data_IF_520374099420
#
_entry.id   IF_520374099420
#
_cell.length_a   1.000
_cell.length_b   1.000
_cell.length_c   1.000
_cell.angle_alpha   90.00
_cell.angle_beta   90.00
_cell.angle_gamma   90.00
#
_symmetry.space_group_name_H-M   'P 1'
#
loop_
_entity.id
_entity.type
_entity.pdbx_description
1 polymer ?
#
# COMPACT_ATOMS: atom_id res chain seq x y z
N UNK A 1 6.17 -0.72 4.32
CA UNK A 1 5.45 0.18 5.85
C UNK A 1 4.10 -0.97 6.22
N UNK A 2 4.59 -0.76 7.93
CA UNK A 2 3.44 -1.22 9.04
C UNK A 2 2.21 0.00 9.07
N UNK A 3 1.12 -0.75 8.74
CA UNK A 3 -0.23 0.53 8.54
C UNK A 3 0.10 1.44 10.15
N UNK A 4 -0.56 2.67 9.96
CA UNK A 4 -0.83 3.49 11.13
C UNK A 4 -1.97 4.23 10.90
N UNK A 5 -2.54 4.88 12.30
CA UNK A 5 -4.06 5.01 12.18
C UNK A 5 -4.02 6.71 11.26
N UNK A 6 -2.56 7.37 11.38
CA UNK A 6 -2.11 8.66 11.00
C UNK A 6 -1.76 8.68 9.44
N UNK A 7 -2.28 7.44 8.61
CA UNK A 7 -1.91 7.40 7.12
C UNK A 7 -3.20 7.41 6.61
N UNK A 8 -3.94 7.97 6.02
CA UNK A 8 -5.36 7.69 5.58
C UNK A 8 -5.64 8.64 4.66
N UNK A 9 -6.47 8.15 3.53
CA UNK A 9 -7.19 9.18 3.04
C UNK A 9 -8.65 9.62 2.66
N UNK A 10 -8.93 10.88 2.40
CA UNK A 10 -10.41 11.45 2.64
C UNK A 10 -10.70 12.22 0.87
N UNK A 11 -11.91 12.81 1.16
CA UNK A 11 -12.21 13.07 -0.25
C UNK A 11 -11.45 14.90 -0.15
N UNK A 12 -11.19 15.03 -0.81
CA UNK A 12 -10.77 16.89 -0.52
C UNK A 12 -12.29 17.86 -0.63
N UNK A 13 -13.04 18.48 -0.27
CA UNK A 13 -14.32 19.34 -0.64
C UNK A 13 -13.85 19.88 -1.45
N UNK A 14 -12.89 20.78 -1.07
CA UNK A 14 -12.50 21.97 -1.81
C UNK A 14 -12.12 22.09 -3.39
N UNK A 15 -10.52 21.10 -3.36
CA UNK A 15 -10.09 20.73 -4.62
C UNK A 15 -11.15 19.90 -5.24
N UNK A 16 -11.23 20.15 -7.16
CA UNK A 16 -11.88 19.29 -7.83
C UNK A 16 -11.23 19.13 -8.94
N UNK A 17 -10.98 18.44 -9.46
CA UNK A 17 -10.71 17.91 -11.31
C UNK A 17 -11.32 18.69 -12.25
N UNK A 18 -10.45 18.46 -13.52
CA UNK A 18 -10.94 19.32 -14.52
C UNK A 18 -12.87 19.03 -14.73
N UNK A 19 -13.16 17.90 -14.29
CA UNK A 19 -14.22 17.47 -14.41
C UNK A 19 -15.72 17.98 -13.43
N UNK A 20 -15.00 18.73 -11.98
CA UNK A 20 -15.68 18.90 -11.42
C UNK A 20 -15.57 17.70 -9.74
N UNK A 21 -15.15 16.72 -9.86
CA UNK A 21 -15.22 15.75 -9.08
C UNK A 21 -14.12 15.86 -7.98
N UNK A 22 -14.29 16.03 -6.60
CA UNK A 22 -13.60 16.12 -5.13
C UNK A 22 -12.58 14.94 -5.86
N UNK A 23 -11.25 15.42 -5.44
CA UNK A 23 -10.11 14.77 -5.24
C UNK A 23 -9.88 13.84 -4.34
N UNK A 24 -9.19 13.26 -3.99
CA UNK A 24 -8.79 12.07 -2.92
C UNK A 24 -7.41 12.75 -1.86
N UNK A 25 -7.72 13.48 -1.11
CA UNK A 25 -6.46 13.55 -0.33
C UNK A 25 -5.87 12.81 0.46
N UNK A 26 -4.46 12.58 0.58
CA UNK A 26 -3.95 11.97 0.89
C UNK A 26 -3.06 12.30 2.19
N UNK A 27 -3.34 11.59 3.45
CA UNK A 27 -2.36 11.86 4.84
C UNK A 27 -1.33 10.48 4.88
N UNK A 28 -0.44 10.87 4.57
CA UNK A 28 1.13 10.00 4.74
C UNK A 28 2.06 10.83 5.31
N UNK A 29 2.40 10.10 6.77
CA UNK A 29 4.27 9.88 7.20
C UNK A 29 4.94 8.62 6.81
N UNK A 30 6.11 9.00 6.95
CA UNK A 30 7.11 7.40 7.66
C UNK A 30 7.17 7.43 9.00
N UNK A 31 6.81 6.09 9.50
CA UNK A 31 7.07 6.41 10.91
C UNK A 31 8.74 5.88 11.15
N UNK A 32 9.25 6.00 12.44
CA UNK A 32 10.60 5.98 12.92
C UNK A 32 11.23 4.54 12.46
N UNK A 33 9.91 3.57 12.52
CA UNK A 33 10.43 1.94 12.05
C UNK A 33 11.06 1.99 10.65
N UNK A 34 10.20 2.98 9.39
CA UNK A 34 10.89 2.74 8.39
C UNK A 34 11.86 3.57 7.99
N UNK A 35 12.00 4.95 8.68
CA UNK A 35 13.10 5.77 8.83
C UNK A 35 14.67 5.07 9.13
N UNK A 36 14.40 4.01 10.03
CA UNK A 36 15.84 3.21 10.99
C UNK A 36 15.54 2.03 9.90
N UNK A 37 14.78 1.40 9.62
CA UNK A 37 15.12 0.37 8.36
C UNK A 37 16.19 0.89 6.92
N UNK A 38 15.74 1.98 6.86
CA UNK A 38 16.60 2.73 5.20
C UNK A 38 17.71 3.34 5.99
N UNK A 39 17.95 3.51 7.28
CA UNK A 39 19.32 3.81 7.68
C UNK A 39 20.21 2.32 7.51
N UNK A 40 19.34 1.36 8.06
CA UNK A 40 20.12 0.44 8.41
C UNK A 40 20.46 -0.13 7.17
N UNK A 41 19.85 -0.24 6.01
CA UNK A 41 19.71 -0.72 4.49
C UNK A 41 20.97 0.20 3.87
N UNK A 42 20.99 1.28 4.11
CA UNK A 42 22.43 1.85 3.22
C UNK A 42 23.63 1.25 3.78
N UNK A 43 23.25 1.37 5.41
CA UNK A 43 24.22 0.69 6.01
C UNK A 43 24.79 -0.80 5.19
N UNK A 44 23.92 -2.01 5.56
CA UNK A 44 24.39 -3.14 4.91
C UNK A 44 24.67 -2.90 3.40
N UNK A 45 24.02 -2.21 2.43
CA UNK A 45 24.27 -2.54 1.28
C UNK A 45 25.44 -1.88 1.04
N UNK A 46 26.09 -0.68 1.80
CA UNK A 46 27.57 -0.49 1.96
C UNK A 46 28.55 -1.04 1.66
N UNK A 47 28.55 -1.83 3.12
CA UNK A 47 29.08 -3.23 3.36
C UNK A 47 29.24 -4.18 2.07
N UNK A 48 27.80 -4.65 1.82
CA UNK A 48 28.31 -5.77 0.51
C UNK A 48 28.95 -5.30 -0.63
N UNK A 49 28.63 -3.97 -1.04
CA UNK A 49 29.48 -3.20 -1.85
C UNK A 49 30.94 -3.25 -1.46
N UNK A 50 31.36 -2.97 -0.25
CA UNK A 50 32.76 -2.90 -0.11
C UNK A 50 33.19 -4.52 -0.25
N UNK A 51 32.64 -5.56 0.33
CA UNK A 51 32.98 -6.95 0.55
C UNK A 51 33.23 -7.12 -0.47
N UNK A 52 32.27 -7.00 -1.63
CA UNK A 52 32.64 -7.42 -3.02
C UNK A 52 33.74 -6.58 -3.89
N UNK A 53 34.21 -5.95 -2.98
CA UNK A 53 35.64 -5.23 -3.67
C UNK A 53 35.29 -3.82 -4.26
N UNK A 54 33.89 -3.51 -4.16
CA UNK A 54 33.48 -2.33 -4.99
C UNK A 54 33.73 -1.08 -4.40
N UNK A 55 33.05 0.24 -4.19
CA UNK A 55 33.34 1.29 -3.64
C UNK A 55 31.93 2.07 -4.05
N UNK A 56 31.68 2.25 -2.77
CA UNK A 56 30.32 3.45 -2.24
C UNK A 56 30.87 5.13 -2.85
N UNK A 57 29.81 5.30 -3.41
CA UNK A 57 30.06 6.63 -4.91
C UNK A 57 28.63 7.68 -4.19
N UNK A 58 27.59 6.73 -3.07
CA UNK A 58 26.41 7.59 -2.33
C UNK A 58 26.77 8.25 -0.88
N UNK A 59 26.75 9.51 -0.86
CA UNK A 59 26.64 9.65 0.61
C UNK A 59 25.55 8.88 1.42
N UNK A 60 26.16 8.12 2.14
CA UNK A 60 25.38 7.97 3.42
C UNK A 60 24.30 8.16 4.39
N UNK A 61 23.15 8.65 4.81
CA UNK A 61 22.61 9.12 5.54
C UNK A 61 22.13 8.53 6.40
N UNK A 62 23.06 8.97 7.81
CA UNK A 62 22.88 7.93 8.97
C UNK A 62 21.72 7.60 9.74
N UNK A 63 20.74 8.91 9.54
CA UNK A 63 19.62 8.93 9.91
C UNK A 63 18.11 8.87 9.21
N UNK A 64 18.50 8.01 8.05
CA UNK A 64 17.33 7.21 7.42
C UNK A 64 16.72 8.33 6.57
N UNK A 65 16.83 9.64 7.41
CA UNK A 65 15.34 10.01 6.75
C UNK A 65 15.41 10.45 5.34
N UNK A 66 16.53 11.23 4.68
CA UNK A 66 17.02 11.45 2.94
C UNK A 66 17.16 10.10 2.49
N UNK A 67 17.46 8.71 2.31
CA UNK A 67 17.10 7.93 1.80
C UNK A 67 15.72 7.32 1.73
N UNK A 68 14.55 7.87 1.81
CA UNK A 68 13.19 7.34 2.06
C UNK A 68 12.63 9.04 1.09
N UNK A 69 12.06 8.31 -0.08
CA UNK A 69 11.00 9.47 -0.74
C UNK A 69 10.23 9.98 0.05
N UNK A 70 10.11 11.24 -0.06
CA UNK A 70 8.64 11.84 0.40
C UNK A 70 7.21 10.93 -0.07
N UNK A 71 6.40 11.30 0.55
CA UNK A 71 5.14 10.76 -0.08
C UNK A 71 4.49 10.83 -1.14
N UNK A 72 3.87 10.33 -1.99
CA UNK A 72 3.01 10.66 -3.59
C UNK A 72 4.34 10.81 -4.31
N UNK A 73 5.86 10.57 -4.07
CA UNK A 73 6.66 10.78 -5.41
C UNK A 73 7.27 9.11 -5.69
N UNK A 74 6.51 8.37 -5.04
CA UNK A 74 6.97 6.95 -6.41
C UNK A 74 5.56 6.04 -6.24
N UNK A 75 5.95 4.84 -6.55
CA UNK A 75 4.61 4.22 -7.28
C UNK A 75 4.33 2.89 -6.24
N UNK A 76 3.61 1.98 -6.28
CA UNK A 76 3.51 1.31 -5.21
C UNK A 76 2.16 1.41 -4.00
N UNK A 77 1.74 2.46 -4.03
CA UNK A 77 0.89 2.80 -2.78
C UNK A 77 -0.46 1.64 -2.99
N UNK A 78 -0.66 1.25 -1.49
CA UNK A 78 -1.50 0.23 -1.43
C UNK A 78 -2.15 0.55 0.20
N UNK A 79 -3.37 0.11 0.35
CA UNK A 79 -3.95 -0.21 1.92
C UNK A 79 -5.19 1.06 1.71
N UNK A 80 -5.89 1.94 0.78
CA UNK A 80 -6.92 2.92 0.86
C UNK A 80 -7.96 2.10 1.26
N UNK A 81 -8.03 0.80 1.01
CA UNK A 81 -9.46 -0.17 1.45
C UNK A 81 -9.12 -1.22 1.77
N UNK A 82 -8.22 -1.25 2.81
CA UNK A 82 -7.72 -2.30 3.81
C UNK A 82 -8.77 -2.91 3.95
N UNK A 83 -8.46 -4.79 3.56
CA UNK A 83 -9.11 -5.83 3.92
C UNK A 83 -9.15 -6.20 5.14
N UNK A 84 -9.67 -6.80 5.91
CA UNK A 84 -9.77 -7.35 7.30
C UNK A 84 -10.58 -8.70 7.56
N UNK A 85 -10.80 -9.29 8.60
CA UNK A 85 -11.68 -10.06 9.32
C UNK A 85 -13.09 -9.14 10.00
N UNK A 86 -12.51 -8.10 10.53
CA UNK A 86 -13.95 -7.40 11.09
C UNK A 86 -13.91 -6.12 10.24
N UNK A 87 -15.30 -5.76 9.95
CA UNK A 87 -15.83 -4.85 9.60
C UNK A 87 -15.77 -3.62 10.08
N UNK A 88 -15.83 -3.77 11.18
CA UNK A 88 -15.00 -1.97 12.25
C UNK A 88 -13.89 -1.79 11.76
N UNK A 89 -13.00 -2.62 11.09
CA UNK A 89 -11.39 -2.14 11.41
C UNK A 89 -10.97 -2.17 9.72
N UNK A 90 -11.86 -2.52 9.21
CA UNK A 90 -11.70 -3.19 7.42
C UNK A 90 -12.54 -2.41 6.76
N UNK A 91 -12.50 -2.04 5.06
CA UNK A 91 -13.23 -1.79 4.52
C UNK A 91 -13.43 -3.02 3.51
N UNK A 92 -12.81 -4.19 3.39
CA UNK A 92 -13.22 -5.15 2.40
C UNK A 92 -12.82 -6.89 3.61
N UNK A 93 -13.71 -7.75 3.06
CA UNK A 93 -13.25 -8.87 3.50
C UNK A 93 -11.92 -9.69 2.60
N UNK A 94 -11.63 -11.23 2.93
CA UNK A 94 -10.67 -11.54 2.59
C UNK A 94 -10.81 -11.98 1.09
N UNK A 95 -12.04 -11.83 0.77
CA UNK A 95 -12.45 -11.49 -0.71
C UNK A 95 -12.40 -10.73 -1.62
N UNK A 96 -11.41 -9.53 -0.95
CA UNK A 96 -11.68 -7.74 -1.09
C UNK A 96 -13.28 -7.34 -1.57
N UNK A 97 -14.21 -8.09 -1.24
CA UNK A 97 -16.19 -7.69 -1.09
C UNK A 97 -15.91 -6.64 -0.41
N UNK A 98 -16.39 -5.65 -0.21
CA UNK A 98 -16.65 -4.40 0.60
C UNK A 98 -17.67 -5.37 1.37
N UNK A 99 -17.87 -4.45 2.58
CA UNK A 99 -18.73 -4.74 3.89
C UNK A 99 -20.09 -4.37 3.52
N UNK A 100 -19.95 -3.37 3.03
CA UNK A 100 -21.42 -1.99 3.39
C UNK A 100 -22.10 -2.77 2.10
N UNK A 101 -21.46 -2.55 0.91
CA UNK A 101 -22.07 -2.81 -0.71
C UNK A 101 -21.79 -4.40 -1.52
N UNK A 102 -22.79 -5.70 -0.82
CA UNK A 102 -22.04 -6.77 -1.08
C UNK A 102 -21.75 -7.02 -2.38
N UNK A 103 -22.20 -6.27 -3.65
CA UNK A 103 -21.73 -6.57 -4.36
C UNK A 103 -20.69 -5.58 -5.20
N UNK A 104 -20.08 -5.01 -4.34
CA UNK A 104 -18.61 -4.21 -4.99
C UNK A 104 -17.57 -5.01 -4.43
N UNK A 105 -17.03 -5.17 -5.73
CA UNK A 105 -15.36 -5.66 -5.37
C UNK A 105 -14.20 -5.38 -5.10
N UNK A 106 -13.02 -4.56 -4.73
CA UNK A 106 -12.10 -4.25 -4.85
C UNK A 106 -10.66 -4.73 -5.26
N UNK A 107 -10.23 -4.85 -6.61
CA UNK A 107 -9.74 -5.80 -7.08
C UNK A 107 -8.09 -5.26 -7.55
N UNK A 108 -7.69 -4.56 -6.61
CA UNK A 108 -6.37 -3.20 -6.98
C UNK A 108 -5.07 -3.69 -5.87
N UNK A 109 -4.61 -2.93 -5.41
CA UNK A 109 -3.69 -2.70 -4.37
C UNK A 109 -4.51 -2.06 -3.39
N UNK A 110 -5.96 -1.29 -2.90
CA UNK A 110 -5.97 -0.92 -1.58
C UNK A 110 -6.70 -1.98 -0.97
N UNK A 111 -6.99 -3.00 -1.35
CA UNK A 111 -7.40 -3.87 -0.20
C UNK A 111 -5.88 -4.69 0.43
N UNK A 112 -4.79 -4.58 0.42
CA UNK A 112 -3.38 -4.67 1.12
C UNK A 112 -3.63 -4.28 2.88
N UNK A 113 -3.31 -5.05 3.73
CA UNK A 113 -3.02 -4.57 4.95
C UNK A 113 -1.82 -3.78 5.41
N UNK A 114 -0.65 -4.21 4.28
CA UNK A 114 0.64 -3.47 4.00
C UNK A 114 1.41 -3.90 2.83
N UNK A 115 2.47 -3.22 2.87
CA UNK A 115 3.31 -3.38 1.79
C UNK A 115 5.07 -3.49 2.13
N UNK A 116 5.50 -5.20 1.69
CA UNK A 116 6.98 -5.48 2.05
C UNK A 116 7.74 -4.51 1.13
N UNK A 117 9.04 -5.04 0.43
CA UNK A 117 9.95 -4.67 -0.03
C UNK A 117 9.59 -5.14 -1.77
N UNK A 118 8.57 -5.87 -1.82
CA UNK A 118 8.63 -6.26 -3.10
C UNK A 118 7.75 -5.93 -3.79
N UNK A 119 8.09 -5.54 -5.43
CA UNK A 119 6.54 -5.06 -6.23
C UNK A 119 5.51 -5.81 -6.17
N UNK A 120 4.37 -4.92 -6.02
CA UNK A 120 3.05 -5.57 -5.24
C UNK A 120 2.29 -6.33 -6.71
N UNK A 121 2.55 -6.07 -7.65
CA UNK A 121 1.98 -6.37 -8.72
C UNK A 121 1.43 -7.73 -9.70
N UNK A 122 1.97 -8.80 -9.05
CA UNK A 122 1.80 -10.10 -8.76
C UNK A 122 1.05 -10.32 -7.54
N UNK A 123 0.90 -10.17 -6.40
CA UNK A 123 -0.09 -10.38 -5.63
C UNK A 123 -1.41 -9.59 -5.39
N UNK A 124 -0.89 -8.11 -6.54
CA UNK A 124 -2.73 -7.68 -6.78
C UNK A 124 -3.05 -8.64 -7.87
N UNK A 125 -2.75 -9.36 -8.84
CA UNK A 125 -3.40 -10.03 -9.33
C UNK A 125 -3.87 -11.30 -9.32
N UNK A 126 -3.34 -12.39 -8.09
CA UNK A 126 -3.55 -13.14 -7.33
C UNK A 126 -4.70 -13.11 -6.57
N UNK A 127 -4.81 -11.85 -5.60
CA UNK A 127 -5.76 -11.33 -5.22
C UNK A 127 -7.12 -11.05 -5.70
N UNK A 128 -6.87 -10.70 -7.43
CA UNK A 128 -7.76 -10.23 -8.04
C UNK A 128 -8.72 -11.61 -8.44
N UNK A 129 -7.82 -12.49 -8.90
CA UNK A 129 -8.32 -14.23 -9.53
C UNK A 129 -8.88 -14.40 -8.28
N UNK A 130 -8.66 -15.05 -7.22
CA UNK A 130 -9.35 -15.04 -5.94
C UNK A 130 -11.00 -14.51 -5.59
N UNK A 131 -10.86 -13.36 -5.69
CA UNK A 131 -11.85 -12.52 -5.66
C UNK A 131 -13.01 -12.62 -6.54
N UNK A 132 -12.29 -13.03 -8.13
CA UNK A 132 -13.27 -13.60 -9.32
C UNK A 132 -13.72 -15.08 -9.04
N UNK A 133 -12.63 -15.51 -8.53
CA UNK A 133 -13.43 -17.19 -8.17
C UNK A 133 -14.63 -16.92 -7.28
N UNK A 134 -14.42 -16.48 -6.10
CA UNK A 134 -15.44 -16.11 -5.25
C UNK A 134 -16.88 -15.81 -5.92
N UNK A 135 -16.42 -14.80 -6.25
CA UNK A 135 -17.82 -13.58 -7.68
C UNK A 135 -18.59 -14.50 -8.56
N UNK A 136 -17.95 -15.69 -8.81
CA UNK A 136 -18.58 -16.76 -9.55
C UNK A 136 -19.27 -17.77 -8.76
N UNK A 137 -18.66 -17.93 -7.63
CA UNK A 137 -19.05 -19.29 -6.88
C UNK A 137 -20.48 -18.01 -6.02
N UNK A 138 -20.59 -16.90 -5.73
CA UNK A 138 -21.50 -16.73 -5.53
C UNK A 138 -22.77 -15.72 -6.33
N UNK A 139 -22.27 -15.86 -7.32
CA UNK A 139 -23.34 -15.65 -8.72
C UNK A 139 -23.94 -16.79 -9.07
N UNK A 140 -23.28 -18.54 -8.74
CA UNK A 140 -24.41 -19.60 -9.14
C UNK A 140 -25.01 -19.97 -7.91
N UNK A 141 -24.93 -19.53 -6.58
CA UNK A 141 -25.89 -19.71 -5.88
C UNK A 141 -27.15 -18.35 -5.79
N UNK A 142 -26.99 -17.42 -6.55
CA UNK A 142 -27.37 -15.99 -6.70
C UNK A 142 -27.05 -15.32 -5.47
N UNK A 143 -26.35 -14.71 -4.69
CA UNK A 143 -25.95 -14.17 -3.31
C UNK A 143 -25.78 -12.92 -4.18
N UNK A 144 -26.08 -12.32 -5.24
CA UNK A 144 -26.29 -11.02 -6.18
C UNK A 144 -26.47 -11.21 -7.24
#
# INVERSE_FOLDING_TARGET
MIPNEDCYCEIDREIKDKWGIPVLKFHWKWGESEIRQAAHLQKTFAEVVTEMGGTVTTEIDPSGKQAIYKPGRTIHEVGGAIMGADRNQSVTNRHSQTWDVPNLFITDGAPFCSNADKNPTLTIMALAWRSADFMMEEMKKGSF
#
